data_IF_098413809393
#
_entry.id   IF_098413809393
#
_cell.length_a   1.000
_cell.length_b   1.000
_cell.length_c   1.000
_cell.angle_alpha   90.00
_cell.angle_beta   90.00
_cell.angle_gamma   90.00
#
_symmetry.space_group_name_H-M   'P 1'
#
loop_
_entity.id
_entity.type
_entity.pdbx_description
1 polymer ?
#
# COMPACT_ATOMS: atom_id res chain seq x y z
N UNK A 1 -6.48 24.28 4.35
CA UNK A 1 -6.50 22.71 4.08
C UNK A 1 -7.33 22.03 2.57
N UNK A 2 -7.12 21.49 1.95
CA UNK A 2 -7.25 20.85 0.76
C UNK A 2 -7.69 19.44 1.50
N UNK A 3 -9.29 19.29 1.58
CA UNK A 3 -9.63 17.91 2.24
C UNK A 3 -9.28 17.03 1.70
N UNK A 4 -8.63 16.18 2.66
CA UNK A 4 -7.93 14.78 2.15
C UNK A 4 -9.32 13.50 1.91
N UNK A 5 -9.63 13.16 0.71
CA UNK A 5 -10.27 11.93 0.73
C UNK A 5 -9.79 10.73 0.35
N UNK A 6 -8.73 10.27 -0.44
CA UNK A 6 -8.00 9.12 -0.65
C UNK A 6 -6.94 9.03 -0.39
N UNK A 7 -6.50 7.86 0.22
CA UNK A 7 -5.23 7.16 0.46
C UNK A 7 -4.89 6.15 -0.52
N UNK A 8 -3.81 5.84 -0.97
CA UNK A 8 -2.72 4.97 -1.71
C UNK A 8 -1.95 4.32 -0.85
N UNK A 9 -1.54 3.01 -1.06
CA UNK A 9 -1.07 2.22 0.26
C UNK A 9 0.22 1.75 -1.31
N UNK A 10 1.67 2.27 -0.80
CA UNK A 10 2.92 1.12 -1.36
C UNK A 10 3.56 0.70 -0.51
N UNK A 11 4.15 -0.07 -0.48
CA UNK A 11 5.70 -0.80 0.08
C UNK A 11 6.26 -2.08 -0.15
N UNK A 12 7.10 -2.00 0.66
CA UNK A 12 7.89 -3.42 -0.16
C UNK A 12 7.02 -4.97 0.18
N UNK A 13 8.16 -5.87 -0.72
CA UNK A 13 7.12 -7.28 -0.28
C UNK A 13 8.00 -7.50 0.33
N UNK A 14 7.39 -9.10 0.97
CA UNK A 14 7.79 -10.18 2.17
C UNK A 14 9.37 -10.15 1.71
N UNK A 15 9.55 -10.47 0.67
CA UNK A 15 11.38 -10.99 0.87
C UNK A 15 12.47 -10.20 1.20
N UNK A 16 11.74 -8.58 1.25
CA UNK A 16 12.89 -6.98 1.60
C UNK A 16 13.04 -6.82 2.94
N UNK A 17 12.06 -7.83 4.12
CA UNK A 17 12.04 -7.54 5.14
C UNK A 17 13.11 -8.74 6.00
N UNK A 18 13.71 -7.93 6.77
CA UNK A 18 14.38 -8.98 8.02
C UNK A 18 13.74 -10.39 8.16
N UNK A 19 12.52 -10.18 8.27
CA UNK A 19 11.40 -11.66 8.63
C UNK A 19 10.96 -12.12 7.73
N UNK A 20 10.83 -11.55 6.09
CA UNK A 20 10.74 -12.58 4.60
C UNK A 20 8.93 -12.19 5.02
N UNK A 21 8.68 -13.80 4.40
CA UNK A 21 7.24 -14.08 4.68
C UNK A 21 6.53 -14.36 6.04
N UNK A 22 7.24 -14.87 7.35
CA UNK A 22 6.98 -14.48 8.81
C UNK A 22 6.23 -13.60 9.39
N UNK A 23 4.92 -13.73 9.52
CA UNK A 23 3.82 -13.00 9.68
C UNK A 23 3.81 -12.68 10.93
N UNK A 24 4.15 -13.81 11.58
CA UNK A 24 4.36 -13.57 13.42
C UNK A 24 5.37 -13.38 13.69
N UNK A 25 6.44 -13.11 13.24
CA UNK A 25 7.31 -12.16 13.71
C UNK A 25 6.78 -11.40 14.23
N UNK A 26 7.86 -10.90 15.69
CA UNK A 26 7.38 -9.55 16.40
C UNK A 26 7.31 -8.05 15.77
N UNK A 27 8.87 -8.11 14.51
CA UNK A 27 8.70 -6.94 13.60
C UNK A 27 7.72 -6.89 12.74
N UNK A 28 6.85 -8.12 12.38
CA UNK A 28 6.07 -7.65 10.87
C UNK A 28 4.72 -6.97 11.63
N UNK A 29 4.39 -7.83 13.02
CA UNK A 29 3.40 -7.47 14.11
C UNK A 29 3.42 -5.74 14.20
N UNK A 30 4.31 -5.53 14.57
CA UNK A 30 4.60 -4.11 14.69
C UNK A 30 4.44 -3.07 13.48
N UNK A 31 5.30 -3.53 12.34
CA UNK A 31 4.45 -2.53 11.51
C UNK A 31 3.36 -3.21 10.54
N UNK A 32 2.57 -4.14 10.68
CA UNK A 32 1.12 -3.85 10.21
C UNK A 32 0.16 -3.19 11.73
N UNK A 33 0.61 -2.89 13.12
CA UNK A 33 0.28 -2.00 14.00
C UNK A 33 0.12 -0.61 13.34
N UNK A 34 1.74 -0.23 12.91
CA UNK A 34 1.81 0.84 12.46
C UNK A 34 1.25 1.88 11.00
N UNK A 35 0.77 0.58 10.21
CA UNK A 35 0.31 0.69 9.38
C UNK A 35 -1.18 0.89 9.57
N UNK A 36 -1.97 0.01 10.36
CA UNK A 36 -3.25 0.41 11.04
C UNK A 36 -3.31 1.87 11.27
N UNK A 37 -2.40 2.20 12.29
CA UNK A 37 -2.61 3.53 12.96
C UNK A 37 -2.27 4.45 12.00
N UNK A 38 -1.36 4.14 10.99
CA UNK A 38 -1.60 5.39 9.86
C UNK A 38 -2.98 5.60 8.92
N UNK A 39 -3.67 4.09 9.39
CA UNK A 39 -5.00 4.23 8.30
C UNK A 39 -6.11 4.88 9.32
N UNK A 40 -5.75 4.83 10.75
CA UNK A 40 -6.87 5.51 11.61
C UNK A 40 -6.42 6.66 11.98
N UNK A 41 -5.43 7.43 11.74
CA UNK A 41 -5.47 8.92 11.87
C UNK A 41 -5.86 9.57 10.63
N UNK A 42 -5.50 9.20 9.38
CA UNK A 42 -5.82 9.25 7.96
C UNK A 42 -7.20 9.44 7.91
N UNK A 43 -8.34 8.49 8.98
CA UNK A 43 -9.82 8.35 8.22
C UNK A 43 -10.07 9.65 9.61
N UNK A 44 -9.34 9.82 10.47
CA UNK A 44 -10.06 10.98 11.59
C UNK A 44 -9.57 12.43 10.44
N UNK A 45 -9.03 12.37 9.84
CA UNK A 45 -8.25 13.56 8.94
C UNK A 45 -9.07 13.59 8.00
N UNK A 46 -9.91 12.75 7.63
CA UNK A 46 -11.24 12.87 6.06
C UNK A 46 -11.13 11.96 5.53
N UNK A 47 -10.66 10.95 5.37
CA UNK A 47 -9.59 9.88 3.72
C UNK A 47 -10.93 9.03 4.36
N UNK A 48 -11.88 8.82 3.26
CA UNK A 48 -12.79 7.47 3.13
C UNK A 48 -12.41 6.76 2.54
N UNK A 49 -11.73 6.94 1.54
CA UNK A 49 -11.03 6.07 0.27
C UNK A 49 -9.72 5.60 0.22
N UNK A 50 -9.27 4.26 0.53
CA UNK A 50 -7.87 3.40 0.21
C UNK A 50 -8.13 2.89 -0.36
N UNK A 51 -6.84 2.89 -1.54
CA UNK A 51 -6.10 2.03 -2.57
C UNK A 51 -5.30 1.26 -2.26
N UNK A 52 -5.61 0.18 -2.82
CA UNK A 52 -4.65 -0.96 -2.11
C UNK A 52 -4.26 -1.13 -3.75
N UNK A 53 -2.55 -2.15 -4.21
CA UNK A 53 -2.43 -2.48 -5.49
C UNK A 53 -2.85 -3.96 -5.94
N UNK A 54 -2.68 -4.76 -4.45
CA UNK A 54 -2.63 -5.96 -4.32
C UNK A 54 -1.88 -6.97 -3.98
N UNK A 55 -0.56 -5.78 -4.13
CA UNK A 55 0.78 -6.48 -4.17
C UNK A 55 1.21 -7.60 -2.92
N UNK A 56 1.91 -8.65 -2.91
CA UNK A 56 2.15 -9.36 -1.63
C UNK A 56 3.02 -8.68 -0.53
N UNK A 57 2.50 -8.82 0.62
CA UNK A 57 3.03 -7.64 1.96
C UNK A 57 2.30 -6.35 2.35
N UNK A 58 3.06 -5.55 2.11
CA UNK A 58 2.29 -4.35 2.52
C UNK A 58 1.23 -3.97 2.04
N UNK A 59 0.69 -4.53 1.06
CA UNK A 59 -0.32 -3.61 -0.12
C UNK A 59 -1.68 -4.71 0.73
N UNK A 60 -1.40 -5.82 1.30
CA UNK A 60 -2.41 -6.79 1.63
C UNK A 60 -2.10 -6.66 3.01
N UNK A 61 -1.44 -6.66 3.75
CA UNK A 61 -1.60 -6.22 5.07
C UNK A 61 -2.39 -4.94 5.05
N UNK A 62 -2.19 -3.42 4.46
CA UNK A 62 -2.81 -2.68 4.41
C UNK A 62 -4.22 -2.70 4.33
N UNK A 63 -5.00 -3.56 3.64
CA UNK A 63 -6.28 -4.21 3.00
C UNK A 63 -6.95 -4.84 4.21
N UNK A 64 -6.20 -5.45 4.64
CA UNK A 64 -6.80 -6.63 5.72
C UNK A 64 -6.88 -5.42 6.78
N UNK A 65 -5.75 -4.58 7.34
CA UNK A 65 -6.17 -3.59 8.57
C UNK A 65 -7.66 -2.74 8.05
N UNK A 66 -7.91 -1.84 6.74
CA UNK A 66 -9.30 -1.49 6.20
C UNK A 66 -10.58 -2.36 6.66
N UNK A 67 -10.46 -3.75 6.76
CA UNK A 67 -11.45 -4.02 6.89
C UNK A 67 -11.57 -5.05 8.56
N UNK A 68 -10.26 -5.11 9.28
CA UNK A 68 -10.65 -4.86 10.70
C UNK A 68 -11.35 -3.16 11.28
N UNK A 69 -10.99 -2.41 10.63
CA UNK A 69 -11.28 -1.06 10.86
C UNK A 69 -12.68 -0.83 10.64
N UNK A 70 -12.98 -1.42 8.91
CA UNK A 70 -14.79 -1.39 8.83
C UNK A 70 -15.37 -2.23 10.07
N UNK A 71 -14.82 -3.10 10.68
CA UNK A 71 -15.79 -4.21 11.20
C UNK A 71 -15.57 -3.77 12.43
N UNK A 72 -14.66 -2.69 12.90
CA UNK A 72 -14.45 -1.32 13.85
C UNK A 72 -15.55 -0.81 14.16
N UNK A 73 -16.59 -0.51 12.70
CA UNK A 73 -17.05 0.64 12.56
C UNK A 73 -16.58 1.85 11.88
N UNK A 74 -15.35 1.93 11.52
CA UNK A 74 -15.25 3.17 10.70
C UNK A 74 -15.91 3.25 9.43
N UNK A 75 -16.10 4.36 9.09
CA UNK A 75 -16.91 4.26 7.90
C UNK A 75 -15.61 5.06 6.15
N UNK A 76 -14.98 3.56 6.07
CA UNK A 76 -13.83 3.95 5.22
C UNK A 76 -14.03 2.45 4.31
N UNK A 77 -14.07 3.13 2.94
CA UNK A 77 -13.76 1.94 1.87
C UNK A 77 -12.47 1.33 1.43
N UNK A 78 -12.54 0.23 0.69
CA UNK A 78 -11.26 -0.26 0.00
C UNK A 78 -11.55 -0.43 -1.18
N UNK A 79 -10.95 -0.04 -2.42
CA UNK A 79 -10.45 -0.04 -3.70
C UNK A 79 -9.09 -1.11 -4.12
N UNK A 80 -9.38 -2.00 -4.85
CA UNK A 80 -8.48 -2.99 -5.25
C UNK A 80 -8.14 -2.48 -6.31
N UNK A 81 -7.25 -1.69 -7.16
CA UNK A 81 -6.45 -1.97 -7.93
C UNK A 81 -5.39 -2.88 -8.79
N UNK A 82 -5.70 -3.88 -9.36
CA UNK A 82 -5.77 -4.85 -10.14
C UNK A 82 -4.74 -4.05 -11.28
N UNK A 83 -3.39 -5.04 -11.46
CA UNK A 83 -2.41 -4.42 -12.76
C UNK A 83 -3.18 -5.34 -13.58
N UNK A 84 -3.28 -6.44 -13.95
CA UNK A 84 -4.13 -7.26 -15.34
C UNK A 84 -4.87 -8.24 -14.32
N UNK A 85 -5.74 -8.95 -15.35
CA UNK A 85 -6.35 -10.00 -15.06
C UNK A 85 -5.61 -11.39 -14.05
N UNK A 86 -4.74 -11.62 -15.02
CA UNK A 86 -3.73 -12.82 -14.30
C UNK A 86 -2.35 -12.43 -13.34
N UNK A 87 -2.64 -11.14 -12.18
CA UNK A 87 -1.49 -10.38 -11.58
C UNK A 87 -0.89 -11.22 -10.57
N UNK A 88 -1.60 -12.52 -10.08
CA UNK A 88 -1.33 -13.45 -8.86
C UNK A 88 -0.95 -14.94 -9.65
N UNK A 89 -0.51 -14.85 -10.86
CA UNK A 89 -0.40 -16.47 -11.35
C UNK A 89 0.61 -17.11 -10.96
N UNK A 90 1.64 -16.37 -10.51
CA UNK A 90 2.68 -16.83 -9.58
C UNK A 90 2.99 -17.09 -8.27
N UNK A 91 1.43 -16.76 -7.33
CA UNK A 91 1.51 -17.33 -6.37
C UNK A 91 0.81 -18.39 -5.67
N UNK A 92 1.57 -18.57 -4.68
CA UNK A 92 0.95 -20.24 -4.23
C UNK A 92 -0.39 -20.20 -3.65
N UNK A 93 -1.03 -20.83 -3.96
CA UNK A 93 -2.44 -21.09 -3.53
C UNK A 93 -2.79 -20.37 -2.20
N UNK A 94 -2.33 -20.37 -1.15
CA UNK A 94 -2.75 -19.99 -0.11
C UNK A 94 -2.67 -18.27 -0.14
N UNK A 95 -1.71 -17.77 -0.40
CA UNK A 95 -1.81 -16.40 -1.22
C UNK A 95 -3.14 -16.09 -2.63
N UNK A 96 -2.97 -17.00 -3.09
CA UNK A 96 -4.36 -16.39 -4.55
C UNK A 96 -5.54 -16.48 -3.75
N UNK A 97 -6.19 -17.62 -2.63
CA UNK A 97 -6.84 -17.79 -1.80
C UNK A 97 -7.15 -16.10 -0.75
N UNK A 98 -5.89 -15.73 -0.03
CA UNK A 98 -6.07 -15.02 0.35
C UNK A 98 -6.47 -13.09 -0.23
N UNK A 99 -5.84 -13.15 -1.30
CA UNK A 99 -6.19 -12.46 -2.07
C UNK A 99 -7.47 -11.93 -2.68
N UNK A 100 -7.91 -13.18 -3.36
CA UNK A 100 -9.19 -13.61 -3.66
C UNK A 100 -10.24 -13.18 -2.53
N UNK A 101 -10.07 -12.98 -1.26
CA UNK A 101 -10.67 -13.36 -0.48
C UNK A 101 -11.10 -11.63 -0.17
N UNK A 102 -9.90 -11.08 -0.37
CA UNK A 102 -9.45 -9.49 0.23
C UNK A 102 -10.22 -8.80 -1.26
N UNK A 103 -10.23 -9.09 -2.66
CA UNK A 103 -10.87 -8.38 -3.92
C UNK A 103 -12.31 -8.93 -3.29
N UNK A 104 -12.84 -9.48 -3.17
CA UNK A 104 -14.31 -10.42 -2.99
C UNK A 104 -15.32 -9.18 -1.94
N UNK A 105 -14.06 -9.11 -0.68
CA UNK A 105 -14.92 -7.66 0.07
C UNK A 105 -14.55 -6.28 0.08
N UNK A 106 -13.38 -6.19 -1.18
CA UNK A 106 -13.82 -5.27 -1.53
C UNK A 106 -14.66 -4.08 -1.98
N UNK A 107 -15.12 -3.03 -1.65
CA UNK A 107 -16.40 -1.85 -2.15
C UNK A 107 -15.66 -1.30 -3.88
N UNK A 108 -14.72 -1.70 -4.00
CA UNK A 108 -14.41 -1.51 -5.28
C UNK A 108 -13.18 -2.29 -5.67
N UNK A 109 -13.29 -2.98 -7.12
CA UNK A 109 -12.53 -3.45 -7.73
C UNK A 109 -12.19 -2.88 -9.60
N UNK A 110 -10.96 -2.47 -9.65
CA UNK A 110 -10.70 -2.22 -11.17
C UNK A 110 -9.63 -3.07 -11.45
N UNK A 111 -9.21 -3.72 -12.94
CA UNK A 111 -8.47 -4.49 -13.61
C UNK A 111 -7.54 -3.37 -14.62
N UNK A 112 -6.65 -2.92 -14.73
CA UNK A 112 -6.19 -1.90 -15.88
C UNK A 112 -5.77 -2.64 -16.92
N UNK A 113 -5.49 -3.82 -16.69
CA UNK A 113 -5.36 -4.38 -18.67
C UNK A 113 -5.72 -5.71 -18.23
N UNK A 114 -6.21 -6.06 -19.79
CA UNK A 114 -6.53 -7.84 -19.62
C UNK A 114 -5.75 -8.57 -19.76
N UNK A 115 -4.44 -8.39 -19.93
CA UNK A 115 -3.17 -9.72 -19.79
C UNK A 115 -2.12 -8.68 -19.31
N UNK A 116 -0.93 -9.21 -18.70
CA UNK A 116 0.23 -9.04 -18.11
C UNK A 116 1.15 -8.48 -19.58
N UNK A 117 1.94 -7.49 -19.25
CA UNK A 117 2.43 -6.94 -19.58
C UNK A 117 3.66 -6.14 -19.21
N UNK A 118 5.14 -5.71 -18.97
CA UNK A 118 6.28 -5.48 -19.33
C UNK A 118 5.87 -3.81 -18.52
N UNK A 119 5.81 -3.63 -17.21
CA UNK A 119 5.83 -2.44 -16.46
C UNK A 119 4.42 -2.37 -15.96
N UNK A 120 3.09 -3.01 -15.99
CA UNK A 120 1.81 -2.98 -16.13
C UNK A 120 1.59 -2.93 -14.23
N UNK A 121 3.05 -3.18 -13.90
CA UNK A 121 2.54 -3.16 -12.40
C UNK A 121 2.93 -1.52 -11.84
N UNK A 122 4.30 -0.91 -12.73
CA UNK A 122 4.51 -0.01 -12.43
C UNK A 122 3.20 1.46 -13.01
N UNK A 123 2.60 1.02 -13.69
CA UNK A 123 1.07 1.45 -14.39
C UNK A 123 0.10 1.80 -13.48
N UNK A 124 0.03 0.51 -12.91
CA UNK A 124 -1.14 0.24 -11.87
C UNK A 124 -0.55 1.46 -10.69
N UNK A 125 0.92 1.17 -9.77
CA UNK A 125 1.07 2.23 -9.45
C UNK A 125 0.80 3.90 -9.48
N UNK A 126 1.55 4.14 -10.49
CA UNK A 126 1.05 5.07 -11.11
C UNK A 126 -0.54 5.98 -10.95
N UNK A 127 -0.93 5.24 -11.95
CA UNK A 127 -2.48 4.97 -11.40
C UNK A 127 -3.10 5.25 -10.32
N UNK A 128 -2.58 4.39 -9.27
CA UNK A 128 -2.96 4.90 -7.67
C UNK A 128 -2.23 5.93 -7.36
N UNK A 129 -0.91 6.29 -7.37
CA UNK A 129 -0.72 7.97 -6.85
C UNK A 129 -1.65 8.95 -7.90
N UNK A 130 -1.90 9.11 -8.77
CA UNK A 130 -2.56 10.11 -9.45
C UNK A 130 -3.94 9.93 -8.80
N UNK A 131 -4.63 9.42 -8.07
CA UNK A 131 -5.73 9.33 -7.85
C UNK A 131 -5.82 9.38 -6.53
N UNK A 132 -4.83 9.35 -5.47
CA UNK A 132 -4.83 9.72 -4.15
C UNK A 132 -4.27 10.96 -3.65
N UNK A 133 -4.75 11.26 -2.72
CA UNK A 133 -4.59 13.09 -2.28
C UNK A 133 -3.14 12.61 -1.03
N UNK A 134 -2.85 11.98 -0.54
CA UNK A 134 -1.89 10.89 0.29
C UNK A 134 -1.65 9.61 -0.05
N UNK A 135 -0.23 9.30 0.00
CA UNK A 135 0.31 7.95 -0.07
C UNK A 135 0.61 7.67 0.95
N UNK A 136 0.00 6.53 1.76
CA UNK A 136 0.77 5.63 3.06
C UNK A 136 2.17 4.98 2.06
N UNK A 137 3.15 5.06 2.62
CA UNK A 137 4.20 4.42 2.06
C UNK A 137 5.15 3.43 3.24
N UNK A 138 5.39 2.01 3.06
CA UNK A 138 6.45 2.04 3.90
C UNK A 138 7.61 1.26 3.19
N UNK A 139 8.59 1.99 3.55
CA UNK A 139 10.21 2.02 2.40
C UNK A 139 11.27 2.35 3.84
N UNK A 140 12.45 1.60 3.57
CA UNK A 140 13.62 1.64 4.41
C UNK A 140 13.95 2.91 4.64
N UNK A 141 14.30 3.68 5.62
CA UNK A 141 14.43 4.90 6.22
C UNK A 141 15.96 5.04 5.18
N UNK A 142 16.20 6.13 4.38
CA UNK A 142 17.09 7.20 3.48
C UNK A 142 16.58 7.83 2.38
N UNK A 143 15.36 7.57 1.97
CA UNK A 143 15.12 8.55 0.49
C UNK A 143 15.34 9.68 0.52
N UNK A 144 15.06 10.25 2.15
CA UNK A 144 15.26 11.87 2.02
C UNK A 144 16.84 12.17 2.06
N UNK A 145 17.84 11.54 1.88
CA UNK A 145 19.46 11.98 2.17
C UNK A 145 20.49 11.01 1.09
N UNK A 146 19.90 9.94 0.08
CA UNK A 146 20.83 9.48 -0.91
C UNK A 146 19.79 9.82 -2.24
N UNK A 147 20.44 10.31 -3.32
CA UNK A 147 20.22 10.54 -4.38
C UNK A 147 20.79 9.17 -5.38
N UNK A 148 21.43 8.21 -4.71
CA UNK A 148 21.60 6.98 -5.53
C UNK A 148 20.74 5.61 -5.60
N UNK A 149 19.82 5.51 -6.32
CA UNK A 149 19.36 4.68 -6.48
C UNK A 149 18.81 3.56 -5.48
N UNK A 150 17.59 3.66 -5.04
CA UNK A 150 16.75 2.54 -4.38
C UNK A 150 16.07 2.00 -5.48
N UNK A 151 16.46 1.07 -6.27
CA UNK A 151 15.96 0.28 -7.18
C UNK A 151 14.85 -0.56 -6.80
N UNK A 152 13.13 0.16 -6.79
CA UNK A 152 12.07 -0.82 -6.83
C UNK A 152 10.95 -0.01 -7.20
N UNK A 153 9.63 -1.18 -7.03
CA UNK A 153 8.38 -0.09 -7.59
C UNK A 153 8.01 0.65 -6.36
N UNK A 154 8.27 0.46 -4.72
CA UNK A 154 8.25 1.15 -4.01
C UNK A 154 8.06 2.52 -3.99
N UNK A 155 9.81 3.02 -3.84
CA UNK A 155 10.66 3.60 -4.48
C UNK A 155 10.00 4.44 -5.47
N UNK A 156 9.88 4.10 -6.49
CA UNK A 156 9.46 4.61 -8.04
C UNK A 156 7.64 5.72 -7.49
N UNK A 157 7.33 4.88 -6.83
CA UNK A 157 5.77 5.29 -6.29
C UNK A 157 5.80 6.42 -5.56
N UNK A 158 6.63 6.67 -4.10
CA UNK A 158 6.84 7.67 -3.79
C UNK A 158 7.51 8.92 -4.62
N UNK A 159 8.63 8.49 -5.32
CA UNK A 159 9.34 9.73 -5.78
C UNK A 159 8.43 10.21 -6.99
N UNK A 160 7.58 9.51 -7.45
CA UNK A 160 6.45 9.84 -8.43
C UNK A 160 5.35 10.83 -7.70
N UNK A 161 4.84 9.74 -6.43
CA UNK A 161 4.05 10.85 -5.73
C UNK A 161 4.76 12.47 -5.30
N UNK A 162 5.78 12.40 -4.76
CA UNK A 162 6.36 13.50 -4.72
C UNK A 162 6.22 14.62 -5.74
N UNK A 163 7.00 14.06 -6.83
CA UNK A 163 6.86 14.58 -8.16
C UNK A 163 5.09 15.90 -8.62
N UNK A 164 4.40 14.80 -8.10
CA UNK A 164 2.92 15.51 -8.12
C UNK A 164 2.79 16.35 -6.98
N UNK A 165 3.17 16.50 -6.49
CA UNK A 165 3.25 17.58 -4.87
C UNK A 165 1.91 16.38 -3.76
N UNK A 166 2.08 15.22 -3.81
CA UNK A 166 1.37 14.56 -3.33
C UNK A 166 1.78 14.75 -2.15
N UNK A 167 1.24 14.20 -0.45
CA UNK A 167 1.73 13.91 0.18
C UNK A 167 1.94 12.65 0.73
N UNK A 168 3.47 12.65 1.24
CA UNK A 168 3.41 11.11 1.54
C UNK A 168 3.40 11.25 2.87
N UNK A 169 3.21 10.02 3.63
CA UNK A 169 3.72 9.46 5.13
C UNK A 169 4.17 8.14 4.77
N UNK A 170 5.75 8.71 5.05
CA UNK A 170 6.47 6.81 5.15
C UNK A 170 6.88 6.58 6.55
N UNK A 171 6.17 5.17 6.71
CA UNK A 171 6.68 4.16 7.70
C UNK A 171 7.96 3.60 7.51
N UNK A 172 8.91 3.91 8.55
CA UNK A 172 10.17 2.64 8.41
C UNK A 172 9.69 1.60 8.95
N UNK A 173 10.20 0.63 8.33
CA UNK A 173 10.11 -0.92 8.72
C UNK A 173 10.93 -1.05 10.48
N UNK A 174 12.31 -0.64 10.19
CA UNK A 174 13.61 -0.49 10.85
C UNK A 174 13.30 0.45 12.07
N UNK A 175 12.56 1.41 11.62
CA UNK A 175 12.69 2.64 13.13
C UNK A 175 11.80 3.07 13.65
N UNK A 176 10.59 2.12 13.06
CA UNK A 176 8.85 1.66 14.05
C UNK A 176 8.71 3.56 14.25
N UNK A 177 9.00 4.59 13.57
CA UNK A 177 8.01 6.09 13.32
C UNK A 177 7.79 6.51 11.68
N UNK A 178 6.32 6.95 12.04
CA UNK A 178 5.86 7.48 10.91
C UNK A 178 5.98 8.95 10.68
N UNK A 179 7.18 8.83 9.69
CA UNK A 179 8.18 10.59 9.45
C UNK A 179 6.78 11.29 8.24
N UNK A 180 6.36 12.49 8.66
CA UNK A 180 5.38 12.87 7.34
C UNK A 180 6.41 13.98 6.30
N UNK A 181 6.58 13.82 5.21
CA UNK A 181 6.90 14.64 4.18
C UNK A 181 6.36 15.13 3.39
N UNK A 182 6.57 16.70 3.75
CA UNK A 182 5.74 17.69 2.89
C UNK A 182 6.14 17.61 1.41
#
# INVERSE_FOLDING_TARGET
MDKLNICAFTGHRPHRFPFGYNETDPRCLVLKANIENGIKELSGQGVRMFITGMALGVDMWAAESVYRLKDEGYDIKLLCALPCANFDSRWTHDMQQRGHGIIERADRTVTLARTYYPACMLRRDMWMADRADVLLAVLNGSHANKPDRVSGGTAFTVDYALSKEKRVILIDPERLFAEVTR
#
